data_IF_762654123415
#
_entry.id   IF_762654123415
#
_cell.length_a   1.000
_cell.length_b   1.000
_cell.length_c   1.000
_cell.angle_alpha   90.00
_cell.angle_beta   90.00
_cell.angle_gamma   90.00
#
_symmetry.space_group_name_H-M   'P 1'
#
loop_
_entity.id
_entity.type
_entity.pdbx_description
1 polymer ?
#
# COMPACT_ATOMS: atom_id res chain seq x y z
N UNK A 1 3.76 -19.32 23.10
CA UNK A 1 4.14 -17.72 23.17
C UNK A 1 4.51 -16.93 21.97
N UNK A 2 4.32 -15.72 21.84
CA UNK A 2 4.66 -15.18 20.46
C UNK A 2 5.85 -14.43 20.57
N UNK A 3 6.69 -14.10 19.26
CA UNK A 3 8.14 -13.54 18.88
C UNK A 3 7.73 -12.32 19.81
N UNK A 4 9.15 -12.06 20.33
CA UNK A 4 9.18 -10.68 21.34
C UNK A 4 9.65 -9.66 20.93
N UNK A 5 9.52 -8.58 21.33
CA UNK A 5 9.75 -7.06 20.36
C UNK A 5 11.10 -7.22 20.82
N UNK A 6 12.12 -6.64 19.80
CA UNK A 6 13.69 -6.33 20.32
C UNK A 6 14.07 -5.09 20.60
N UNK A 7 14.99 -4.84 21.34
CA UNK A 7 15.22 -3.63 22.21
C UNK A 7 16.17 -3.03 21.09
N UNK A 8 16.10 -1.73 20.90
CA UNK A 8 16.18 -0.98 19.26
C UNK A 8 17.55 -0.07 19.57
N UNK A 9 18.47 -0.45 18.63
CA UNK A 9 19.89 0.37 18.73
C UNK A 9 19.85 1.71 18.27
N UNK A 10 20.63 2.16 18.67
CA UNK A 10 20.78 3.91 18.63
C UNK A 10 20.53 3.95 16.57
N UNK A 11 20.83 3.25 15.88
CA UNK A 11 20.78 3.51 14.66
C UNK A 11 19.48 3.24 14.44
N UNK A 12 18.66 2.33 14.97
CA UNK A 12 16.74 1.97 14.66
C UNK A 12 16.21 3.21 15.08
N UNK A 13 16.50 4.05 16.20
CA UNK A 13 16.58 4.79 16.51
C UNK A 13 16.37 6.22 16.52
N UNK A 14 17.68 6.31 15.45
CA UNK A 14 17.96 7.42 14.25
C UNK A 14 16.82 7.20 13.45
N UNK A 15 16.93 5.97 12.34
CA UNK A 15 15.62 5.85 11.73
C UNK A 15 14.70 6.24 12.05
N UNK A 16 13.63 5.43 12.80
CA UNK A 16 12.59 6.25 13.16
C UNK A 16 12.34 7.56 13.62
N UNK A 17 13.20 8.39 14.08
CA UNK A 17 13.24 9.89 14.27
C UNK A 17 13.35 10.43 12.86
N UNK A 18 13.84 10.05 12.05
CA UNK A 18 13.43 10.62 10.33
C UNK A 18 12.54 9.92 9.85
N UNK A 19 12.11 8.79 10.19
CA UNK A 19 10.14 8.71 9.51
C UNK A 19 9.59 9.50 10.46
N UNK A 20 9.38 9.68 11.81
CA UNK A 20 8.80 10.45 12.39
C UNK A 20 8.95 12.11 11.87
N UNK A 21 10.03 13.02 11.52
CA UNK A 21 10.65 14.11 10.75
C UNK A 21 9.81 14.03 9.34
N UNK A 22 9.66 13.00 8.54
CA UNK A 22 8.62 12.93 7.18
C UNK A 22 7.65 12.98 7.57
N UNK A 23 7.10 12.10 8.17
CA UNK A 23 5.68 12.74 8.88
C UNK A 23 5.38 13.71 9.27
N UNK A 24 6.04 14.65 9.91
CA UNK A 24 5.62 15.73 10.43
C UNK A 24 5.82 16.89 9.13
N UNK A 25 6.88 16.68 8.70
CA UNK A 25 6.16 17.46 7.15
C UNK A 25 5.39 17.33 6.23
N UNK A 26 5.39 16.38 6.08
CA UNK A 26 4.01 16.36 5.27
C UNK A 26 2.82 16.37 5.97
N UNK A 27 2.52 16.08 7.23
CA UNK A 27 1.06 16.55 7.91
C UNK A 27 1.17 18.29 8.00
N UNK A 28 2.26 18.89 7.52
CA UNK A 28 2.10 20.46 7.34
C UNK A 28 1.57 20.86 6.09
N UNK A 29 2.36 20.14 5.20
CA UNK A 29 2.38 20.46 3.51
C UNK A 29 0.63 19.52 3.01
N UNK A 30 -0.10 18.68 4.07
CA UNK A 30 -1.32 18.63 3.92
C UNK A 30 -2.16 19.15 4.72
N UNK A 31 -2.07 19.60 5.50
CA UNK A 31 -2.82 20.90 6.40
C UNK A 31 -3.39 22.06 5.88
N UNK A 32 -2.98 22.56 4.50
CA UNK A 32 -3.56 23.33 3.77
C UNK A 32 -4.20 22.29 2.44
N UNK A 33 -5.26 22.75 2.41
CA UNK A 33 -6.24 22.30 1.36
C UNK A 33 -5.64 22.38 -0.39
N UNK A 34 -5.14 21.73 -1.05
CA UNK A 34 -4.79 21.31 -2.62
C UNK A 34 -5.89 21.22 -3.43
N UNK A 35 -5.60 21.77 -5.06
CA UNK A 35 -6.83 21.40 -6.12
C UNK A 35 -6.40 19.81 -6.57
N UNK A 36 -5.22 19.35 -6.18
CA UNK A 36 -4.90 17.99 -6.23
C UNK A 36 -4.84 16.77 -5.54
N UNK A 37 -5.19 17.17 -4.00
CA UNK A 37 -5.17 16.36 -2.90
C UNK A 37 -6.33 15.16 -2.95
N UNK A 38 -7.55 15.57 -3.79
CA UNK A 38 -8.20 14.40 -4.08
C UNK A 38 -7.58 13.01 -5.03
N UNK A 39 -6.98 13.67 -6.35
CA UNK A 39 -6.64 12.64 -6.97
C UNK A 39 -5.25 12.27 -6.34
N UNK A 40 -4.18 12.84 -5.78
CA UNK A 40 -2.94 12.56 -4.96
C UNK A 40 -3.44 11.38 -3.73
N UNK A 41 -4.25 11.80 -3.42
CA UNK A 41 -4.82 10.65 -1.90
C UNK A 41 -5.45 9.47 -2.67
N UNK A 42 -6.25 9.49 -3.62
CA UNK A 42 -6.43 8.48 -4.47
C UNK A 42 -5.66 7.54 -4.92
N UNK A 43 -4.40 7.95 -5.83
CA UNK A 43 -3.53 7.31 -6.79
C UNK A 43 -2.47 6.41 -5.53
N UNK A 44 -2.38 7.10 -4.30
CA UNK A 44 -1.56 6.62 -3.02
C UNK A 44 -2.29 5.50 -2.52
N UNK A 45 -3.45 5.54 -1.91
CA UNK A 45 -4.51 4.19 -2.07
C UNK A 45 -4.19 3.26 -3.28
N UNK A 46 -4.49 3.71 -4.26
CA UNK A 46 -4.70 2.83 -5.39
C UNK A 46 -2.92 2.01 -5.32
N UNK A 47 -1.84 2.58 -5.07
CA UNK A 47 -0.72 1.88 -4.89
C UNK A 47 -0.71 0.96 -3.82
N UNK A 48 -1.23 1.47 -2.86
CA UNK A 48 -0.94 0.40 -1.60
C UNK A 48 -1.85 -0.71 -1.90
N UNK A 49 -3.27 -0.69 -2.40
CA UNK A 49 -3.87 -1.48 -2.86
C UNK A 49 -3.18 -2.62 -3.55
N UNK A 50 -2.57 -1.79 -4.91
CA UNK A 50 -1.56 -2.74 -5.76
C UNK A 50 -0.42 -3.12 -5.04
N UNK A 51 0.01 -2.83 -4.62
CA UNK A 51 1.35 -3.14 -3.44
C UNK A 51 1.28 -4.46 -2.81
N UNK A 52 -0.03 -4.57 -2.10
CA UNK A 52 -0.26 -5.87 -1.06
C UNK A 52 -1.16 -6.94 -1.99
N UNK A 53 -1.79 -6.64 -3.21
CA UNK A 53 -2.39 -7.57 -4.21
C UNK A 53 -1.67 -8.27 -5.61
N UNK A 54 -0.73 -7.69 -5.30
CA UNK A 54 0.56 -8.13 -6.52
C UNK A 54 1.99 -9.27 -5.61
N UNK A 55 1.58 -8.50 -4.19
CA UNK A 55 2.24 -9.47 -3.53
C UNK A 55 1.80 -11.07 -3.39
N UNK A 56 0.86 -11.55 -3.66
CA UNK A 56 -0.08 -11.91 -3.78
C UNK A 56 -0.10 -12.99 -5.24
N UNK A 57 0.46 -12.13 -5.89
CA UNK A 57 0.38 -12.50 -7.69
C UNK A 57 -0.95 -11.97 -7.96
N UNK A 58 -1.45 -11.35 -7.82
CA UNK A 58 -2.98 -10.45 -7.90
C UNK A 58 -2.77 -9.19 -8.99
N UNK A 59 -1.88 -9.19 -10.22
CA UNK A 59 -2.02 -7.95 -10.91
C UNK A 59 -2.99 -7.36 -11.09
N UNK A 60 -3.09 -6.24 -11.12
CA UNK A 60 -3.82 -4.72 -11.96
C UNK A 60 -2.93 -3.35 -11.95
N UNK A 61 -3.38 -2.95 -12.87
CA UNK A 61 -2.88 -1.19 -13.25
C UNK A 61 -3.14 -0.49 -12.00
N UNK A 62 -2.75 0.92 -11.68
CA UNK A 62 -3.49 1.74 -10.35
C UNK A 62 -4.62 2.47 -10.67
N UNK A 63 -5.08 2.62 -12.40
CA UNK A 63 -5.91 2.83 -13.20
C UNK A 63 -7.38 2.04 -13.00
N UNK A 64 -7.40 0.68 -13.49
CA UNK A 64 -7.95 -0.41 -12.83
C UNK A 64 -8.01 -0.44 -11.04
N UNK A 65 -7.58 0.15 -10.66
CA UNK A 65 -7.83 -0.28 -9.19
C UNK A 65 -8.63 1.04 -8.80
N UNK A 66 -8.09 2.27 -9.46
CA UNK A 66 -8.91 3.49 -9.03
C UNK A 66 -10.47 3.30 -9.43
N UNK A 67 -10.33 2.99 -10.67
CA UNK A 67 -12.08 2.24 -11.24
C UNK A 67 -12.65 1.06 -10.16
N UNK A 68 -12.04 0.37 -10.02
CA UNK A 68 -13.25 -0.22 -8.88
C UNK A 68 -13.17 0.36 -7.48
N UNK A 69 -12.24 1.14 -7.17
CA UNK A 69 -12.33 2.05 -6.07
C UNK A 69 -13.48 3.17 -6.17
N UNK A 70 -13.92 3.39 -7.47
CA UNK A 70 -15.00 4.46 -7.69
C UNK A 70 -16.24 3.92 -7.82
N UNK A 71 -16.05 2.00 -7.68
CA UNK A 71 -17.55 1.17 -8.02
C UNK A 71 -17.53 1.38 -9.79
N UNK A 72 -16.69 1.59 -10.55
CA UNK A 72 -16.82 1.47 -11.91
C UNK A 72 -16.03 -0.04 -12.09
N UNK A 73 -16.24 -0.33 -12.84
CA UNK A 73 -15.74 -1.89 -13.78
C UNK A 73 -14.37 -1.33 -14.40
N UNK A 74 -13.15 -2.30 -14.31
CA UNK A 74 -11.95 -2.21 -14.66
C UNK A 74 -12.23 -2.43 -16.39
N UNK A 75 -11.38 -1.87 -16.80
CA UNK A 75 -11.26 -2.09 -18.40
C UNK A 75 -10.21 -3.32 -18.83
N UNK A 76 -9.13 -4.02 -17.89
CA UNK A 76 -8.11 -4.47 -18.59
C UNK A 76 -7.86 -5.72 -17.03
N UNK A 77 -8.60 -5.79 -16.13
CA UNK A 77 -8.55 -6.56 -14.75
C UNK A 77 -9.40 -7.27 -15.16
N UNK A 78 -9.09 -9.08 -14.80
CA UNK A 78 -10.08 -9.89 -15.11
C UNK A 78 -11.02 -9.93 -13.85
N UNK A 79 -11.69 -10.51 -13.85
CA UNK A 79 -13.47 -10.46 -12.84
C UNK A 79 -12.68 -10.64 -11.37
N UNK A 80 -11.89 -12.38 -11.67
CA UNK A 80 -11.35 -12.97 -10.48
C UNK A 80 -10.42 -12.21 -9.74
N UNK A 81 -9.88 -10.96 -10.61
CA UNK A 81 -9.02 -10.38 -9.91
C UNK A 81 -9.13 -9.16 -9.16
N UNK A 82 -10.21 -8.81 -10.23
CA UNK A 82 -11.23 -7.50 -9.29
C UNK A 82 -12.11 -7.68 -8.19
N UNK A 83 -12.34 -9.11 -8.01
CA UNK A 83 -12.78 -9.34 -6.58
C UNK A 83 -11.91 -9.49 -5.26
N UNK A 84 -10.81 -10.23 -5.76
CA UNK A 84 -9.57 -9.48 -4.55
C UNK A 84 -9.47 -8.04 -4.69
N UNK A 85 -8.92 -7.46 -5.29
CA UNK A 85 -9.05 -6.07 -5.22
C UNK A 85 -9.83 -5.45 -4.27
N UNK A 86 -11.33 -6.02 -4.85
CA UNK A 86 -12.13 -5.04 -4.22
C UNK A 86 -12.51 -5.48 -2.63
N UNK A 87 -12.16 -6.91 -2.63
CA UNK A 87 -12.05 -7.34 -1.12
C UNK A 87 -11.27 -7.17 -0.03
N UNK A 88 -9.94 -6.69 -0.54
CA UNK A 88 -8.89 -6.23 0.02
C UNK A 88 -8.95 -4.64 0.32
N UNK A 89 -9.71 -3.58 -0.83
CA UNK A 89 -10.32 -2.60 -0.27
C UNK A 89 -11.28 -2.27 0.96
N UNK A 90 -11.89 -3.02 0.67
CA UNK A 90 -12.95 -3.23 1.45
C UNK A 90 -12.45 -3.18 3.10
N UNK A 91 -11.59 -4.60 3.44
CA UNK A 91 -11.35 -4.30 4.46
C UNK A 91 -10.18 -3.29 5.22
N UNK A 92 -9.76 -2.77 4.21
CA UNK A 92 -8.68 -1.57 4.38
C UNK A 92 -9.62 -0.08 4.72
N UNK A 93 -10.89 0.07 3.85
CA UNK A 93 -11.64 0.92 3.95
C UNK A 93 -12.64 0.71 5.26
N UNK A 94 -12.52 -0.56 6.31
CA UNK A 94 -13.29 -0.64 7.63
C UNK A 94 -11.96 -0.35 8.76
N UNK A 95 -10.81 -0.76 8.25
CA UNK A 95 -9.40 -0.48 9.04
C UNK A 95 -9.61 1.54 9.17
N UNK A 96 -9.78 2.16 7.90
CA UNK A 96 -9.53 3.18 8.82
C UNK A 96 -10.70 4.08 9.06
N UNK A 97 -11.81 3.37 9.55
CA UNK A 97 -12.74 4.06 10.05
C UNK A 97 -12.48 3.09 11.91
N UNK A 98 -12.14 2.17 12.10
CA UNK A 98 -12.02 1.29 13.05
C UNK A 98 -10.67 2.38 13.92
N UNK A 99 -9.66 2.28 13.25
CA UNK A 99 -8.61 3.38 14.10
C UNK A 99 -8.72 4.91 14.51
N UNK A 100 -10.10 5.16 13.48
CA UNK A 100 -10.68 6.77 14.45
C UNK A 100 -11.57 6.25 15.66
N UNK A 101 -11.90 5.48 15.61
CA UNK A 101 -13.50 4.52 16.44
C UNK A 101 -13.12 5.05 18.10
N UNK A 102 -13.75 5.87 18.27
CA UNK A 102 -13.68 5.84 20.20
C UNK A 102 -14.00 4.49 20.84
N UNK A 103 -13.05 4.14 21.75
CA UNK A 103 -13.10 2.90 22.41
C UNK A 103 -12.75 1.65 21.65
N UNK A 104 -12.23 1.55 20.52
CA UNK A 104 -12.22 0.25 19.91
C UNK A 104 -11.05 -0.35 20.49
N UNK A 105 -11.25 -1.76 20.60
CA UNK A 105 -10.44 -2.79 21.28
C UNK A 105 -10.17 -3.27 19.87
N UNK A 106 -9.26 -4.39 20.24
CA UNK A 106 -9.18 -5.52 19.21
C UNK A 106 -9.79 -7.07 19.95
N UNK A 107 -10.17 -7.49 18.81
CA UNK A 107 -10.87 -8.91 19.29
C UNK A 107 -10.85 -9.24 18.05
N UNK A 108 -10.72 -11.17 18.26
CA UNK A 108 -10.38 -12.14 17.37
C UNK A 108 -11.71 -11.99 16.36
N UNK A 109 -13.21 -11.52 16.57
CA UNK A 109 -13.98 -11.42 15.82
C UNK A 109 -13.81 -10.01 14.56
N UNK A 110 -12.76 -9.06 14.90
CA UNK A 110 -12.53 -7.96 14.41
C UNK A 110 -11.98 -8.49 13.19
N UNK A 111 -10.72 -9.48 13.60
CA UNK A 111 -9.68 -10.23 12.39
C UNK A 111 -10.44 -10.92 12.10
N UNK A 112 -11.49 -11.73 12.38
CA UNK A 112 -11.98 -12.81 11.23
C UNK A 112 -12.71 -11.92 10.43
N UNK A 113 -13.44 -10.85 10.86
CA UNK A 113 -14.64 -9.87 9.74
C UNK A 113 -13.29 -9.07 8.79
N UNK A 114 -12.43 -8.28 9.27
CA UNK A 114 -11.23 -7.90 8.32
C UNK A 114 -11.54 -9.34 7.11
N UNK A 115 -10.83 -10.57 7.78
CA UNK A 115 -10.68 -11.65 6.90
C UNK A 115 -11.91 -12.26 5.72
N UNK A 116 -12.92 -12.15 6.06
CA UNK A 116 -14.25 -12.44 5.60
C UNK A 116 -14.54 -11.14 4.61
N UNK A 117 -13.98 -9.99 5.03
CA UNK A 117 -14.09 -9.13 4.01
C UNK A 117 -13.30 -9.20 2.99
N UNK A 118 -12.41 -9.65 3.03
CA UNK A 118 -10.52 -9.98 1.93
C UNK A 118 -11.01 -11.19 1.37
N UNK A 119 -11.52 -12.26 1.68
CA UNK A 119 -11.70 -12.92 0.52
C UNK A 119 -13.00 -13.89 1.25
N UNK A 120 -13.69 -13.32 1.29
CA UNK A 120 -15.25 -13.88 1.63
C UNK A 120 -15.99 -14.60 -0.01
N UNK A 121 -15.84 -14.09 -0.78
CA UNK A 121 -15.74 -14.59 -2.21
C UNK A 121 -15.09 -16.14 -2.74
N UNK A 122 -14.49 -16.94 -1.65
CA UNK A 122 -13.77 -18.07 -1.91
C UNK A 122 -14.60 -18.59 -0.54
N UNK A 123 -15.78 -19.31 -0.98
CA UNK A 123 -16.71 -19.90 0.19
C UNK A 123 -16.01 -21.29 0.12
N UNK A 124 -15.28 -21.67 -0.73
CA UNK A 124 -14.19 -23.30 -0.02
C UNK A 124 -13.05 -22.90 1.00
N UNK A 125 -12.86 -21.74 0.91
CA UNK A 125 -11.40 -21.55 1.72
C UNK A 125 -11.60 -21.10 3.49
N UNK A 126 -13.20 -20.94 3.95
CA UNK A 126 -13.70 -20.99 5.47
C UNK A 126 -13.57 -19.50 5.57
N UNK A 127 -14.21 -18.26 5.08
CA UNK A 127 -13.45 -16.99 5.13
C UNK A 127 -14.12 -16.39 6.53
N UNK A 128 -12.81 -16.07 7.44
CA UNK A 128 -13.12 -15.17 8.36
C UNK A 128 -13.57 -16.56 9.71
N UNK A 129 -12.81 -17.88 9.70
CA UNK A 129 -13.13 -18.74 10.37
C UNK A 129 -11.61 -19.20 10.48
N UNK A 130 -11.03 -19.38 11.70
CA UNK A 130 -9.31 -20.46 12.25
C UNK A 130 -9.63 -21.46 11.52
N UNK A 131 -8.35 -22.11 10.77
CA UNK A 131 -8.00 -23.46 9.78
C UNK A 131 -8.56 -24.42 11.18
N UNK A 132 -8.60 -25.48 11.03
CA UNK A 132 -9.19 -26.79 11.37
C UNK A 132 -8.04 -27.90 11.48
N UNK A 133 -7.02 -27.67 10.23
CA UNK A 133 -5.52 -28.41 10.32
C UNK A 133 -4.63 -27.81 9.77
N UNK A 134 -3.71 -28.06 9.84
CA UNK A 134 -1.99 -27.36 9.66
C UNK A 134 -1.79 -26.64 8.31
N UNK A 135 -0.84 -26.04 8.61
CA UNK A 135 -0.77 -25.56 7.01
C UNK A 135 1.15 -25.03 6.60
N UNK A 136 1.16 -25.00 5.43
CA UNK A 136 2.52 -24.90 4.86
C UNK A 136 2.27 -23.97 3.87
N UNK A 137 3.61 -23.07 4.09
CA UNK A 137 4.00 -22.03 3.18
C UNK A 137 4.63 -22.96 2.37
N UNK A 138 4.08 -23.01 0.95
CA UNK A 138 5.17 -23.39 -0.19
C UNK A 138 6.10 -22.09 -0.87
N UNK A 139 7.22 -22.00 -1.25
CA UNK A 139 7.68 -21.26 -2.35
C UNK A 139 6.60 -21.81 -3.60
N UNK A 140 6.56 -20.38 -4.18
CA UNK A 140 5.75 -20.73 -5.50
C UNK A 140 6.47 -20.75 -6.84
N UNK A 141 7.77 -20.90 -6.66
CA UNK A 141 8.83 -21.05 -7.77
C UNK A 141 9.28 -22.54 -7.79
N UNK A 142 9.56 -22.94 -6.43
CA UNK A 142 10.29 -24.48 -6.09
C UNK A 142 9.27 -25.26 -5.54
N UNK A 143 7.91 -25.23 -5.50
CA UNK A 143 6.69 -25.94 -4.21
C UNK A 143 7.57 -26.61 -3.15
N UNK A 144 8.39 -26.06 -2.91
CA UNK A 144 9.10 -26.77 -1.58
C UNK A 144 8.33 -26.06 -0.33
N UNK A 145 8.34 -26.45 0.79
CA UNK A 145 7.64 -26.09 2.13
C UNK A 145 8.72 -25.39 2.83
N UNK A 146 8.47 -24.14 2.35
CA UNK A 146 9.48 -22.81 3.34
C UNK A 146 8.79 -22.27 4.54
N UNK A 147 7.74 -23.29 4.86
CA UNK A 147 7.35 -22.46 6.13
C UNK A 147 6.30 -23.49 7.04
N UNK A 148 6.14 -24.33 8.03
CA UNK A 148 5.08 -24.99 9.08
C UNK A 148 4.60 -24.22 9.84
N UNK A 149 3.35 -23.83 10.06
CA UNK A 149 2.39 -22.96 11.01
C UNK A 149 2.78 -23.57 12.68
N UNK A 150 2.38 -23.27 13.64
CA UNK A 150 1.49 -23.97 14.47
C UNK A 150 0.40 -25.09 14.40
N UNK A 151 0.35 -26.15 15.47
CA UNK A 151 -0.08 -26.80 15.46
C UNK A 151 -2.13 -26.12 15.18
N UNK A 152 -3.14 -26.63 14.06
CA UNK A 152 -4.02 -26.53 14.51
C UNK A 152 -5.02 -26.12 16.01
N UNK A 153 -4.45 -26.80 17.07
CA UNK A 153 -5.13 -26.69 18.38
C UNK A 153 -4.36 -25.53 18.99
N UNK A 154 -3.05 -25.36 18.93
CA UNK A 154 -2.85 -24.03 19.36
C UNK A 154 -3.11 -22.84 18.62
N UNK A 155 -3.54 -22.60 17.64
CA UNK A 155 -3.94 -21.49 16.99
C UNK A 155 -4.95 -20.74 17.59
N UNK A 156 -5.92 -21.29 19.05
CA UNK A 156 -7.09 -19.92 19.27
C UNK A 156 -6.18 -19.52 20.29
N UNK A 157 -5.48 -20.42 21.12
CA UNK A 157 -4.34 -19.76 21.98
C UNK A 157 -3.57 -18.62 21.72
N UNK A 158 -3.05 -19.00 20.91
CA UNK A 158 -1.77 -18.27 19.89
C UNK A 158 -2.72 -16.76 19.48
N UNK A 159 -3.94 -16.85 18.79
CA UNK A 159 -5.00 -15.37 18.24
C UNK A 159 -5.10 -14.81 19.70
N UNK A 160 -5.53 -15.67 20.72
CA UNK A 160 -5.94 -15.11 21.97
C UNK A 160 -4.78 -14.44 22.91
N UNK A 161 -3.92 -14.74 22.72
CA UNK A 161 -2.21 -14.04 23.48
C UNK A 161 -2.27 -12.91 22.27
N UNK A 162 -1.87 -12.92 21.14
CA UNK A 162 -1.79 -11.76 20.08
C UNK A 162 -3.25 -10.85 20.41
N UNK A 163 -4.21 -10.86 20.42
CA UNK A 163 -5.05 -9.91 20.58
C UNK A 163 -4.77 -9.00 21.90
N UNK A 164 -4.69 -10.04 22.67
CA UNK A 164 -4.39 -9.40 24.48
C UNK A 164 -2.65 -8.46 24.15
N UNK A 165 -2.18 -8.91 23.24
CA UNK A 165 -0.65 -8.21 23.05
C UNK A 165 -1.12 -6.89 22.45
N UNK A 166 -2.12 -6.97 21.43
CA UNK A 166 -1.85 -6.07 20.94
C UNK A 166 -3.13 -5.06 21.62
N UNK A 167 -3.37 -5.33 22.58
CA UNK A 167 -4.34 -4.32 23.61
C UNK A 167 -3.38 -3.85 24.85
N UNK A 168 -2.55 -4.54 25.56
CA UNK A 168 -1.91 -4.44 26.64
C UNK A 168 -0.06 -4.09 26.49
N UNK A 169 0.29 -4.86 25.04
CA UNK A 169 1.36 -5.50 25.22
C UNK A 169 2.36 -4.12 24.36
N UNK A 170 3.24 -4.13 25.17
CA UNK A 170 4.31 -2.71 24.31
C UNK A 170 3.80 -1.59 23.74
N UNK A 171 2.95 -0.67 24.60
CA UNK A 171 2.54 0.18 24.40
C UNK A 171 3.42 1.67 24.61
N UNK A 172 4.57 1.10 25.14
CA UNK A 172 5.46 2.69 25.57
C UNK A 172 6.51 2.26 23.97
N UNK A 173 6.52 1.34 23.38
CA UNK A 173 7.27 1.38 21.74
C UNK A 173 6.33 1.57 20.95
N UNK A 174 7.15 2.97 19.96
CA UNK A 174 6.50 2.79 18.66
C UNK A 174 5.90 2.23 18.05
N UNK A 175 5.21 2.74 17.45
CA UNK A 175 3.89 2.14 16.64
C UNK A 175 4.27 1.78 14.96
N UNK A 176 5.45 1.76 15.00
CA UNK A 176 5.91 1.33 13.84
C UNK A 176 6.31 0.42 13.84
N UNK A 177 7.02 0.16 15.26
CA UNK A 177 7.35 -1.27 15.62
C UNK A 177 6.76 -1.89 16.06
N UNK A 178 5.65 -1.95 16.73
CA UNK A 178 4.50 -2.50 17.22
C UNK A 178 3.70 -3.62 16.19
N UNK A 179 3.46 -2.23 14.78
CA UNK A 179 2.94 -2.59 13.48
C UNK A 179 3.96 -3.66 12.99
N UNK A 180 5.05 -3.73 12.92
CA UNK A 180 5.78 -4.61 12.45
C UNK A 180 5.66 -6.07 13.08
N UNK A 181 6.20 -6.06 14.63
CA UNK A 181 5.58 -7.11 15.69
C UNK A 181 4.15 -7.90 15.54
N UNK A 182 2.94 -7.14 15.17
CA UNK A 182 1.61 -7.23 15.30
C UNK A 182 1.77 -8.21 13.95
N UNK A 183 2.61 -7.20 12.16
CA UNK A 183 2.39 -8.24 11.49
C UNK A 183 3.12 -9.94 11.19
N UNK A 184 4.69 -9.68 12.01
CA UNK A 184 5.15 -11.06 12.11
C UNK A 184 4.43 -12.19 12.57
N UNK A 185 3.83 -11.40 14.17
CA UNK A 185 3.45 -12.97 14.92
C UNK A 185 2.00 -13.14 14.30
N UNK A 186 1.29 -12.16 13.50
CA UNK A 186 0.02 -12.75 12.49
C UNK A 186 0.44 -13.55 11.28
N UNK A 187 1.52 -13.44 11.05
CA UNK A 187 2.07 -14.25 9.83
C UNK A 187 2.37 -15.39 9.76
N UNK A 188 3.11 -15.58 11.26
CA UNK A 188 3.84 -16.93 11.51
C UNK A 188 2.66 -17.88 11.91
N UNK A 189 1.60 -17.28 12.86
CA UNK A 189 0.64 -18.25 13.33
C UNK A 189 -0.34 -18.76 12.32
N UNK A 190 -0.60 -18.14 11.70
CA UNK A 190 -0.85 -17.79 10.06
C UNK A 190 -2.38 -18.30 10.50
N UNK A 191 -3.10 -17.75 10.76
CA UNK A 191 -4.46 -18.28 11.85
C UNK A 191 -5.85 -18.91 10.74
N UNK A 192 -5.67 -18.37 8.91
CA UNK A 192 -6.70 -18.57 8.40
C UNK A 192 -6.39 -19.54 7.42
N UNK A 193 -7.12 -20.32 6.71
CA UNK A 193 -6.86 -20.79 5.43
C UNK A 193 -6.22 -20.37 4.21
N UNK A 194 -6.35 -19.35 4.22
CA UNK A 194 -5.70 -18.36 2.94
C UNK A 194 -6.31 -16.73 3.73
N UNK A 195 -5.61 -15.70 2.86
CA UNK A 195 -5.46 -14.07 3.28
C UNK A 195 -4.53 -14.39 4.31
N UNK A 196 -3.66 -14.65 4.89
CA UNK A 196 -2.95 -14.32 5.58
C UNK A 196 -1.70 -13.11 5.35
N UNK A 197 -1.04 -13.01 4.77
CA UNK A 197 0.06 -12.22 3.91
C UNK A 197 -0.54 -10.90 3.48
N UNK A 198 -1.89 -10.80 3.22
CA UNK A 198 -3.10 -9.49 3.17
C UNK A 198 -3.81 -8.99 4.31
N UNK A 199 -3.81 -9.80 5.53
CA UNK A 199 -4.34 -9.74 6.98
C UNK A 199 -3.19 -9.17 7.94
N UNK A 200 -1.91 -9.62 7.31
CA UNK A 200 -0.90 -9.25 8.38
C UNK A 200 -0.26 -7.90 7.63
N UNK A 201 -0.35 -7.52 6.26
CA UNK A 201 -0.11 -6.16 5.89
C UNK A 201 -1.09 -5.20 6.66
N UNK A 202 -2.71 -5.33 6.93
CA UNK A 202 -3.77 -4.59 7.17
C UNK A 202 -3.46 -4.52 8.54
N UNK A 203 -3.13 -5.45 9.62
CA UNK A 203 -2.79 -5.91 10.69
C UNK A 203 -2.32 -4.64 11.24
N UNK A 204 -1.11 -4.38 10.61
CA UNK A 204 0.00 -3.91 10.34
C UNK A 204 -0.55 -2.11 10.56
N UNK A 205 -1.44 -2.12 9.25
CA UNK A 205 -1.66 -0.52 9.11
C UNK A 205 -2.79 -0.24 10.10
N UNK A 206 -3.57 -1.33 10.80
CA UNK A 206 -4.53 -0.94 11.75
C UNK A 206 -3.97 -0.45 12.77
N UNK A 207 -2.15 -1.15 13.63
CA UNK A 207 -1.86 -1.05 14.58
C UNK A 207 -1.21 0.74 14.37
N UNK A 208 -0.78 1.21 13.00
CA UNK A 208 -0.03 2.51 13.20
C UNK A 208 -1.64 3.38 13.22
N UNK A 209 -2.36 3.01 12.53
CA UNK A 209 -3.61 3.94 12.43
C UNK A 209 -4.35 4.29 14.06
N UNK A 210 -3.97 3.13 14.83
CA UNK A 210 -4.74 3.27 16.23
C UNK A 210 -3.56 4.29 16.79
N UNK A 211 -1.99 4.19 16.84
CA UNK A 211 -1.31 4.98 16.80
C UNK A 211 -1.02 6.39 16.43
N UNK A 212 -2.39 6.72 16.13
CA UNK A 212 -2.35 8.39 15.10
C UNK A 212 -1.67 8.34 13.82
N UNK A 213 -1.31 7.45 13.34
CA UNK A 213 -0.36 7.13 12.48
C UNK A 213 -1.59 7.14 11.15
N UNK A 214 -2.10 7.84 11.04
CA UNK A 214 -3.70 7.63 10.30
C UNK A 214 -3.76 8.01 8.77
N UNK A 215 -2.58 8.71 7.87
CA UNK A 215 -2.93 9.13 7.01
C UNK A 215 -2.17 7.63 6.01
N UNK A 216 -3.05 7.54 5.25
CA UNK A 216 -2.57 5.89 4.19
C UNK A 216 -1.09 6.34 3.39
N UNK A 217 -0.85 6.97 3.04
CA UNK A 217 0.59 7.81 2.90
C UNK A 217 1.64 7.14 3.91
N UNK A 218 1.40 6.82 5.50
CA UNK A 218 2.34 6.54 6.30
C UNK A 218 1.86 4.81 6.67
N UNK A 219 0.35 4.90 6.80
CA UNK A 219 -0.29 3.48 7.56
C UNK A 219 0.28 2.63 6.49
N UNK A 220 0.49 2.61 5.58
CA UNK A 220 1.01 1.45 4.54
C UNK A 220 2.55 1.50 4.03
N UNK A 221 3.03 0.04 3.97
CA UNK A 221 4.28 -0.13 3.36
C UNK A 221 4.12 -0.71 1.90
N UNK A 222 2.80 -1.20 1.69
CA UNK A 222 2.64 -1.93 0.78
C UNK A 222 3.43 -1.73 -0.56
N UNK A 223 3.11 -0.48 -1.22
CA UNK A 223 3.88 -0.01 -2.53
C UNK A 223 5.15 -0.37 -2.20
N UNK A 224 5.70 0.02 -1.36
CA UNK A 224 7.02 -0.39 -1.16
C UNK A 224 7.68 -1.87 -1.43
N UNK A 225 6.68 -2.62 -0.69
CA UNK A 225 6.73 -4.13 -0.53
C UNK A 225 6.74 -4.59 -1.75
N UNK A 226 5.30 -4.16 -2.45
CA UNK A 226 5.49 -4.82 -4.07
C UNK A 226 5.95 -5.13 -5.20
N UNK A 227 7.06 -3.80 -5.09
CA UNK A 227 7.85 -3.58 -6.46
C UNK A 227 8.85 -5.40 -6.33
N UNK A 228 8.45 -6.00 -7.31
CA UNK A 228 9.52 -7.17 -7.55
C UNK A 228 10.31 -7.54 -6.69
N UNK A 229 11.45 -6.49 -7.04
CA UNK A 229 13.08 -6.80 -6.18
C UNK A 229 12.80 -6.83 -4.80
N UNK A 230 11.80 -5.78 -4.04
CA UNK A 230 11.41 -6.19 -2.74
C UNK A 230 10.51 -6.63 -2.08
N UNK A 231 9.65 -7.41 -3.17
CA UNK A 231 8.78 -8.64 -2.59
C UNK A 231 9.32 -9.86 -2.44
N UNK A 232 10.49 -10.03 -3.25
CA UNK A 232 11.87 -11.27 -3.19
C UNK A 232 12.42 -11.29 -1.80
N UNK A 233 12.42 -9.70 -1.22
CA UNK A 233 13.23 -9.61 -0.27
C UNK A 233 12.29 -9.57 1.31
N UNK A 234 11.27 -9.52 0.81
CA UNK A 234 10.23 -9.38 2.12
C UNK A 234 10.28 -10.90 2.34
N UNK A 235 9.83 -11.91 1.29
CA UNK A 235 9.80 -12.99 1.71
C UNK A 235 11.20 -13.87 2.16
N UNK A 236 12.20 -13.67 1.61
CA UNK A 236 13.43 -14.09 2.48
C UNK A 236 13.76 -13.85 3.22
N UNK A 237 13.16 -12.75 4.21
CA UNK A 237 13.14 -11.83 5.34
C UNK A 237 12.32 -12.90 6.43
N UNK A 238 11.29 -12.79 5.98
CA UNK A 238 9.79 -13.64 6.86
C UNK A 238 10.70 -15.45 6.71
N UNK A 239 11.48 -15.76 5.91
CA UNK A 239 11.99 -16.76 6.00
C UNK A 239 13.39 -17.21 6.89
N UNK A 240 14.15 -15.50 7.27
CA UNK A 240 15.13 -15.74 7.62
C UNK A 240 14.59 -15.59 9.28
N UNK A 241 13.90 -15.09 9.81
CA UNK A 241 13.21 -14.27 11.12
C UNK A 241 12.20 -15.65 11.02
N UNK A 242 12.35 -16.53 12.46
CA UNK A 242 11.65 -17.35 12.99
C UNK A 242 12.33 -19.16 11.47
N UNK A 243 12.31 -19.80 12.35
CA UNK A 243 12.98 -20.70 11.80
C UNK A 243 11.91 -21.47 10.87
N UNK A 244 12.13 -22.70 10.25
CA UNK A 244 11.38 -23.57 9.47
C UNK A 244 9.77 -24.18 9.54
N UNK A 245 9.64 -24.34 11.02
CA UNK A 245 8.96 -24.19 12.04
C UNK A 245 8.67 -23.07 12.79
N UNK A 246 6.98 -23.45 13.26
CA UNK A 246 6.81 -21.91 14.34
C UNK A 246 7.36 -21.92 15.71
N UNK A 247 8.79 -21.12 15.92
CA UNK A 247 9.92 -21.10 16.92
C UNK A 247 9.54 -19.46 17.27
N UNK A 248 9.18 -18.92 18.49
CA UNK A 248 9.14 -17.67 19.32
C UNK A 248 9.78 -17.17 19.71
N UNK A 249 11.62 -17.95 19.41
CA UNK A 249 12.39 -17.34 20.25
C UNK A 249 14.02 -16.80 19.25
N UNK A 250 13.68 -16.65 18.05
CA UNK A 250 14.64 -15.94 17.10
C UNK A 250 15.07 -14.49 17.28
N UNK A 251 15.68 -13.78 17.19
CA UNK A 251 15.92 -12.55 16.98
C UNK A 251 15.42 -11.78 15.98
N UNK A 252 14.33 -11.01 16.39
CA UNK A 252 13.33 -10.16 15.14
C UNK A 252 13.53 -8.89 15.15
N UNK A 253 15.31 -8.30 15.47
CA UNK A 253 15.70 -7.03 15.04
C UNK A 253 15.80 -6.80 13.73
N UNK A 254 15.87 -7.85 12.65
CA UNK A 254 16.69 -8.13 11.15
C UNK A 254 14.81 -7.60 10.31
N UNK A 255 13.98 -7.94 11.30
CA UNK A 255 12.69 -8.06 10.86
C UNK A 255 12.26 -6.70 10.90
N UNK A 256 12.70 -5.82 12.33
CA UNK A 256 12.07 -4.64 12.40
C UNK A 256 12.76 -3.54 11.25
N UNK A 257 14.10 -3.75 11.60
CA UNK A 257 15.19 -3.04 10.45
C UNK A 257 14.40 -3.24 9.32
N UNK A 258 13.69 -4.24 8.40
CA UNK A 258 13.82 -4.58 7.14
C UNK A 258 12.23 -3.56 6.82
N UNK A 259 11.11 -3.59 8.16
CA UNK A 259 9.98 -2.95 8.19
C UNK A 259 10.51 -1.17 8.12
N UNK A 260 11.17 -1.02 9.08
CA UNK A 260 11.67 0.58 9.46
C UNK A 260 12.47 1.13 8.29
N UNK A 261 13.19 0.22 7.43
CA UNK A 261 13.41 0.50 6.00
C UNK A 261 12.28 0.66 5.04
N UNK A 262 11.40 -0.15 4.75
CA UNK A 262 10.14 0.13 4.16
C UNK A 262 9.41 1.20 4.54
N UNK A 263 9.46 1.58 5.71
CA UNK A 263 8.80 3.01 6.14
C UNK A 263 9.35 4.04 5.65
N UNK A 264 10.69 4.07 6.04
CA UNK A 264 11.57 4.74 5.40
C UNK A 264 11.27 5.31 4.09
N UNK A 265 11.27 4.15 3.35
CA UNK A 265 11.83 4.28 1.45
C UNK A 265 10.29 4.56 1.28
N UNK A 266 9.12 4.31 1.69
CA UNK A 266 7.65 4.38 1.28
C UNK A 266 7.44 5.68 1.40
N UNK A 267 7.55 6.41 2.97
CA UNK A 267 7.62 8.03 3.35
C UNK A 267 8.34 9.40 2.74
N UNK A 268 9.61 8.67 1.86
CA UNK A 268 10.67 9.41 0.81
C UNK A 268 9.52 9.36 -0.63
N UNK A 269 8.92 7.93 -0.81
CA UNK A 269 8.35 8.05 -2.15
C UNK A 269 7.15 9.08 -2.35
N UNK A 270 6.57 8.91 -1.39
CA UNK A 270 5.19 10.12 -0.77
C UNK A 270 5.80 11.22 -0.86
N UNK A 271 6.98 12.18 0.11
CA UNK A 271 7.71 13.13 -0.09
C UNK A 271 7.50 13.95 -1.19
N UNK A 272 8.34 12.76 -2.06
CA UNK A 272 8.48 13.14 -3.77
C UNK A 272 7.59 13.37 -4.49
N UNK A 273 6.78 12.61 -4.81
CA UNK A 273 5.46 13.06 -5.35
C UNK A 273 4.06 14.16 -5.09
N UNK A 274 4.48 14.23 -3.07
CA UNK A 274 3.95 15.73 -3.06
C UNK A 274 4.53 17.16 -3.71
N UNK A 275 5.87 16.92 -3.91
CA UNK A 275 6.51 18.37 -4.16
C UNK A 275 6.71 17.65 -5.81
N UNK A 276 6.30 17.31 -6.41
CA UNK A 276 6.21 16.35 -7.35
C UNK A 276 4.33 17.46 -8.19
N UNK A 277 3.89 16.86 -7.41
CA UNK A 277 2.38 17.33 -7.63
C UNK A 277 1.86 18.82 -7.60
N UNK A 278 2.96 19.67 -6.86
CA UNK A 278 2.78 21.37 -6.88
C UNK A 278 3.32 21.56 -8.16
N UNK A 279 4.54 21.08 -8.51
CA UNK A 279 5.18 22.03 -9.22
C UNK A 279 4.85 21.34 -10.92
N UNK A 280 4.16 20.24 -10.95
CA UNK A 280 3.36 19.69 -12.15
C UNK A 280 2.26 20.46 -12.32
N UNK A 281 1.31 20.82 -11.42
CA UNK A 281 0.16 21.61 -10.86
C UNK A 281 0.36 23.05 -11.28
N UNK A 282 1.22 24.11 -10.93
CA UNK A 282 1.53 24.82 -11.74
C UNK A 282 1.79 24.92 -12.72
N UNK A 283 2.82 24.08 -13.74
CA UNK A 283 3.35 23.86 -14.98
C UNK A 283 1.59 23.57 -15.88
N UNK A 284 1.02 23.00 -15.16
CA UNK A 284 0.36 22.85 -16.01
C UNK A 284 -1.16 24.04 -16.02
N UNK A 285 -0.93 24.67 -14.91
CA UNK A 285 -1.88 26.20 -14.96
C UNK A 285 -1.37 26.86 -15.84
N UNK A 286 0.13 27.37 -15.88
CA UNK A 286 1.34 28.40 -16.77
C UNK A 286 0.89 27.61 -18.36
N UNK A 287 1.02 26.24 -18.57
CA UNK A 287 0.96 25.38 -20.38
C UNK A 287 -0.34 26.18 -21.04
N UNK A 288 -1.35 25.59 -19.81
CA UNK A 288 -2.71 25.65 -20.29
C UNK A 288 -3.69 27.23 -20.95
N UNK A 289 -2.98 27.91 -19.68
CA UNK A 289 -3.11 28.98 -19.70
C UNK A 289 -2.50 30.24 -21.24
N UNK A 290 -1.46 29.40 -21.35
CA UNK A 290 -1.44 30.33 -22.70
C UNK A 290 -2.38 29.86 -23.88
N UNK A 291 -2.72 28.63 -23.65
CA UNK A 291 -3.61 28.19 -24.59
C UNK A 291 -5.00 28.25 -24.58
N UNK A 292 -5.19 29.72 -23.53
CA UNK A 292 -6.20 29.97 -23.31
C UNK A 292 -7.52 28.73 -22.93
N UNK A 293 -7.07 27.93 -22.01
CA UNK A 293 -8.11 26.62 -21.82
C UNK A 293 -8.49 27.13 -19.90
N UNK A 294 -9.35 26.75 -20.34
CA UNK A 294 -9.98 27.44 -18.64
C UNK A 294 -9.72 25.79 -17.33
N UNK A 295 -8.51 26.96 -16.17
CA UNK A 295 -8.24 26.35 -15.26
C UNK A 295 -8.60 25.12 -14.47
N UNK A 296 -9.89 25.02 -14.70
CA UNK A 296 -10.47 23.63 -13.89
C UNK A 296 -10.02 22.58 -14.62
N UNK A 297 -9.16 22.78 -15.95
CA UNK A 297 -8.97 21.53 -17.11
C UNK A 297 -7.81 20.75 -16.65
N UNK A 298 -6.96 21.54 -15.79
CA UNK A 298 -5.59 21.46 -14.80
C UNK A 298 -5.71 20.25 -14.00
N UNK A 299 -6.79 20.09 -13.42
CA UNK A 299 -7.36 18.42 -12.90
C UNK A 299 -7.98 17.19 -13.53
N UNK A 300 -7.46 17.07 -14.96
CA UNK A 300 -8.28 16.40 -16.10
C UNK A 300 -6.33 15.69 -16.15
N UNK A 301 -5.67 16.79 -16.58
CA UNK A 301 -4.06 16.33 -17.35
C UNK A 301 -3.27 15.82 -16.12
N UNK A 302 -3.72 16.57 -14.68
CA UNK A 302 -3.09 15.96 -13.41
C UNK A 302 -3.62 14.88 -13.30
N UNK A 303 -4.69 14.74 -13.46
CA UNK A 303 -5.11 12.80 -12.74
C UNK A 303 -5.02 12.00 -14.09
N UNK A 304 -4.63 12.43 -15.03
CA UNK A 304 -3.37 11.45 -16.34
C UNK A 304 -2.12 11.68 -15.71
N UNK A 305 -1.47 12.62 -15.58
CA UNK A 305 -0.32 12.43 -15.16
C UNK A 305 -0.17 11.73 -14.07
N UNK A 306 -0.94 11.38 -12.88
CA UNK A 306 -0.60 10.30 -11.64
C UNK A 306 -1.07 9.06 -12.32
N UNK A 307 -1.97 8.54 -12.60
CA UNK A 307 -3.03 7.84 -13.01
C UNK A 307 -2.95 7.30 -14.65
N UNK A 308 -2.13 7.98 -15.37
CA UNK A 308 -2.11 7.68 -17.28
C UNK A 308 -3.47 7.30 -17.43
N UNK A 309 -4.95 7.51 -17.09
CA UNK A 309 -6.05 7.06 -17.65
C UNK A 309 -7.51 8.22 -16.55
N UNK A 310 -8.39 8.57 -17.36
CA UNK A 310 -9.13 9.93 -16.80
C UNK A 310 -10.59 9.32 -17.51
N UNK A 311 -11.70 8.82 -17.11
CA UNK A 311 -12.79 8.55 -17.58
C UNK A 311 -13.57 10.14 -17.15
N UNK A 312 -14.79 10.52 -17.88
CA UNK A 312 -15.30 11.64 -17.83
C UNK A 312 -15.81 11.42 -16.84
N UNK A 313 -16.33 10.43 -15.79
CA UNK A 313 -17.19 9.98 -14.71
C UNK A 313 -16.37 11.10 -13.65
N UNK A 314 -14.94 10.48 -13.38
CA UNK A 314 -14.09 11.03 -12.80
C UNK A 314 -13.81 12.28 -12.64
N UNK A 315 -13.89 12.85 -13.88
CA UNK A 315 -13.61 14.42 -13.99
C UNK A 315 -14.70 15.47 -13.25
N UNK A 316 -15.70 14.63 -14.05
CA UNK A 316 -16.65 15.53 -13.31
C UNK A 316 -17.25 15.45 -12.07
N UNK A 317 -16.99 14.38 -10.86
CA UNK A 317 -17.00 13.85 -9.67
C UNK A 317 -15.79 14.87 -8.94
N UNK A 318 -14.56 15.10 -9.54
CA UNK A 318 -13.37 15.94 -9.06
C UNK A 318 -13.87 17.62 -9.51
N UNK A 319 -14.39 17.98 -10.93
CA UNK A 319 -14.88 19.13 -10.97
C UNK A 319 -15.98 19.81 -10.24
N UNK A 320 -17.31 18.53 -10.19
CA UNK A 320 -18.39 19.05 -9.87
C UNK A 320 -19.45 19.49 -11.23
N UNK A 321 -19.41 19.17 -12.40
CA UNK A 321 -19.47 19.43 -13.61
C UNK A 321 -20.59 18.55 -13.97
N UNK A 322 -21.45 19.21 -15.12
CA UNK A 322 -22.27 18.81 -16.11
C UNK A 322 -21.49 17.77 -16.96
N UNK A 323 -22.65 16.52 -17.65
CA UNK A 323 -22.02 15.69 -18.56
C UNK A 323 -21.46 16.58 -19.76
N UNK A 324 -22.05 17.57 -20.28
CA UNK A 324 -22.04 18.64 -21.28
C UNK A 324 -20.43 19.28 -20.92
N UNK A 325 -20.74 19.90 -20.17
CA UNK A 325 -19.43 20.40 -19.40
C UNK A 325 -17.80 19.59 -19.75
N UNK A 326 -18.09 18.64 -19.12
CA UNK A 326 -16.83 18.13 -19.11
C UNK A 326 -16.89 17.11 -20.29
N UNK A 327 -17.43 16.77 -20.97
CA UNK A 327 -17.26 16.24 -22.95
C UNK A 327 -16.61 17.42 -23.61
N UNK A 328 -17.19 18.90 -23.10
CA UNK A 328 -16.12 20.01 -23.87
C UNK A 328 -14.92 19.94 -23.97
N UNK A 329 -14.79 20.39 -22.31
CA UNK A 329 -13.16 20.16 -21.77
C UNK A 329 -12.24 18.71 -22.46
N UNK A 330 -12.67 17.81 -22.04
CA UNK A 330 -12.14 17.02 -22.85
C UNK A 330 -11.83 16.96 -24.19
N UNK A 331 -13.16 17.33 -24.91
CA UNK A 331 -12.77 17.05 -26.34
C UNK A 331 -11.61 17.95 -26.57
N UNK A 332 -11.67 19.47 -25.98
CA UNK A 332 -10.74 20.67 -26.35
C UNK A 332 -9.45 20.52 -25.67
N UNK A 333 -9.09 19.35 -24.84
CA UNK A 333 -7.77 19.27 -24.78
C UNK A 333 -7.00 18.28 -25.14
N UNK A 334 -8.13 17.32 -26.09
CA UNK A 334 -7.98 15.81 -26.97
C UNK A 334 -7.47 16.98 -28.10
N UNK A 335 -8.31 17.85 -28.77
CA UNK A 335 -8.09 19.01 -29.84
C UNK A 335 -6.59 19.33 -29.63
N UNK A 336 -6.46 20.22 -28.64
CA UNK A 336 -5.06 20.57 -28.00
C UNK A 336 -3.71 19.65 -28.15
N UNK A 337 -4.25 18.69 -28.49
CA UNK A 337 -2.87 17.62 -27.99
C UNK A 337 -2.64 17.29 -26.26
N UNK A 338 -3.56 17.40 -25.30
CA UNK A 338 -3.23 17.26 -24.31
C UNK A 338 -3.64 15.95 -23.56
N UNK A 339 -5.03 15.38 -24.24
CA UNK A 339 -5.13 14.35 -23.94
C UNK A 339 -5.52 13.50 -25.15
N UNK A 340 -5.36 11.86 -24.78
CA UNK A 340 -6.12 10.86 -26.20
C UNK A 340 -6.90 10.08 -25.52
N UNK A 341 -7.84 10.39 -26.94
CA UNK A 341 -8.91 9.96 -26.51
C UNK A 341 -9.12 8.15 -26.95
N UNK A 342 -9.84 6.83 -25.85
CA UNK A 342 -9.60 5.86 -26.60
C UNK A 342 -11.15 4.73 -25.92
N UNK A 343 -11.43 4.18 -26.75
CA UNK A 343 -13.04 3.34 -26.73
C UNK A 343 -14.00 4.35 -27.44
N UNK A 344 -14.96 3.79 -27.07
CA UNK A 344 -16.30 4.42 -27.01
C UNK A 344 -17.67 4.64 -26.12
N UNK A 345 -18.31 5.35 -26.49
CA UNK A 345 -19.48 5.32 -24.96
C UNK A 345 -18.97 4.83 -23.92
N UNK A 346 -19.49 3.41 -23.50
CA UNK A 346 -19.25 3.83 -21.95
C UNK A 346 -17.81 3.14 -21.40
N UNK A 347 -17.65 2.93 -22.37
CA UNK A 347 -15.44 2.29 -22.39
C UNK A 347 -14.79 3.76 -22.62
N UNK A 348 -14.81 4.88 -22.70
CA UNK A 348 -14.34 5.69 -23.54
C UNK A 348 -13.75 6.24 -22.11
N UNK A 349 -12.22 6.65 -22.32
CA UNK A 349 -11.03 7.19 -21.56
C UNK A 349 -10.42 8.20 -22.22
N UNK A 350 -9.78 8.60 -21.31
CA UNK A 350 -8.44 9.56 -22.05
C UNK A 350 -7.31 9.00 -21.65
N UNK A 351 -6.45 9.03 -22.28
CA UNK A 351 -4.90 8.97 -21.69
C UNK A 351 -4.18 9.87 -22.09
N UNK A 352 -2.50 10.41 -21.57
CA UNK A 352 -1.84 11.69 -21.91
C UNK A 352 -1.53 11.55 -23.10
N UNK A 353 -1.56 12.90 -23.65
CA UNK A 353 -1.52 12.73 -24.87
C UNK A 353 -0.13 13.49 -25.19
N UNK A 354 0.46 13.83 -26.04
CA UNK A 354 2.20 14.68 -26.50
C UNK A 354 2.78 15.18 -25.97
N UNK A 355 1.84 16.40 -25.29
CA UNK A 355 2.55 17.11 -24.13
C UNK A 355 2.14 16.68 -22.65
N UNK A 356 1.24 16.04 -22.31
CA UNK A 356 1.54 15.58 -20.91
C UNK A 356 2.84 14.31 -21.15
N UNK A 357 2.62 13.53 -22.07
CA UNK A 357 4.16 12.54 -21.86
C UNK A 357 5.12 13.38 -21.97
N UNK A 358 5.38 14.38 -22.48
CA UNK A 358 6.71 15.42 -22.87
C UNK A 358 6.30 16.00 -21.19
N UNK A 359 5.83 16.17 -20.67
CA UNK A 359 5.96 16.75 -19.13
C UNK A 359 6.23 15.05 -18.21
N UNK A 360 5.74 14.27 -18.71
CA UNK A 360 6.10 13.01 -17.46
C UNK A 360 7.40 12.48 -17.77
N UNK A 361 7.92 13.00 -18.83
CA UNK A 361 9.77 12.79 -19.08
C UNK A 361 10.46 12.95 -18.57
N UNK A 362 10.20 14.56 -18.53
CA UNK A 362 11.00 15.52 -17.74
C UNK A 362 10.90 15.04 -16.40
N UNK A 363 9.87 15.18 -15.57
CA UNK A 363 9.92 14.80 -14.39
C UNK A 363 10.55 13.41 -13.93
N UNK A 364 10.18 12.42 -14.80
CA UNK A 364 10.86 11.22 -14.82
C UNK A 364 12.73 11.33 -14.45
N UNK A 365 13.35 12.16 -15.53
CA UNK A 365 14.28 12.45 -15.25
C UNK A 365 14.89 13.02 -14.03
N UNK A 366 14.29 13.63 -13.42
CA UNK A 366 14.50 14.95 -12.07
C UNK A 366 14.45 14.25 -11.11
N UNK A 367 13.58 12.91 -10.93
CA UNK A 367 13.12 12.44 -9.57
C UNK A 367 14.67 11.88 -8.79
N UNK A 368 14.81 12.45 -7.66
CA UNK A 368 15.95 12.39 -6.78
C UNK A 368 15.79 10.70 -6.07
N UNK A 369 16.68 10.04 -6.44
CA UNK A 369 17.26 8.46 -5.80
C UNK A 369 17.01 8.62 -3.95
N UNK A 370 16.37 7.32 -3.88
CA UNK A 370 15.63 7.02 -2.44
C UNK A 370 17.00 6.84 -1.55
N UNK A 371 17.07 7.40 -0.30
CA UNK A 371 18.20 7.55 0.57
C UNK A 371 18.11 6.04 1.33
N UNK A 372 18.40 4.68 1.21
CA UNK A 372 18.93 4.30 2.59
C UNK A 372 19.04 4.11 3.70
N UNK A 373 18.25 4.36 4.69
CA UNK A 373 18.95 4.57 5.92
C UNK A 373 19.47 3.74 6.76
N UNK A 374 19.71 2.25 6.16
CA UNK A 374 20.57 1.67 6.69
C UNK A 374 22.06 1.64 5.97
N UNK A 375 21.99 1.88 4.83
CA UNK A 375 23.15 2.00 3.87
C UNK A 375 24.72 2.41 4.73
N UNK A 376 25.76 1.23 4.88
CA UNK A 376 26.68 1.21 6.21
C UNK A 376 26.60 0.45 7.20
N UNK A 377 25.47 0.16 6.99
CA UNK A 377 25.12 -1.36 8.29
C UNK A 377 25.64 -2.92 7.38
N UNK A 378 26.91 -3.88 7.59
CA UNK A 378 27.15 -4.90 6.94
C UNK A 378 26.14 -5.68 7.08
N UNK A 379 25.05 -5.70 8.30
CA UNK A 379 23.85 -6.65 8.48
C UNK A 379 23.30 -6.79 7.05
N UNK A 380 22.43 -5.53 7.21
CA UNK A 380 21.47 -5.02 5.71
C UNK A 380 21.79 -5.27 4.07
N UNK A 381 23.55 -4.91 4.18
CA UNK A 381 24.52 -4.96 2.99
C UNK A 381 24.55 -6.20 2.20
N UNK A 382 24.51 -7.06 3.19
CA UNK A 382 24.69 -8.48 3.12
C UNK A 382 23.56 -9.06 2.31
N UNK A 383 22.47 -8.92 2.84
CA UNK A 383 20.94 -8.90 2.81
C UNK A 383 20.39 -8.64 1.34
N UNK A 384 21.29 -7.11 1.40
CA UNK A 384 21.03 -6.38 0.10
C UNK A 384 21.95 -6.85 -1.62
N UNK A 385 23.14 -7.32 -1.01
CA UNK A 385 24.71 -7.77 -1.93
C UNK A 385 23.91 -8.98 -2.62
N UNK A 386 23.42 -9.87 -1.38
CA UNK A 386 22.64 -11.14 -2.52
C UNK A 386 21.48 -10.61 -3.43
N UNK A 387 20.74 -9.70 -3.31
CA UNK A 387 19.78 -9.05 -3.98
C UNK A 387 19.93 -8.69 -5.52
N UNK A 388 21.25 -8.00 -5.62
CA UNK A 388 22.01 -7.49 -6.71
C UNK A 388 22.71 -9.06 -7.80
N UNK A 389 22.88 -9.50 -7.20
CA UNK A 389 24.04 -10.60 -7.62
C UNK A 389 23.40 -12.09 -8.12
N UNK A 390 22.28 -11.80 -8.40
CA UNK A 390 21.32 -13.29 -8.91
C UNK A 390 20.31 -12.98 -10.21
N UNK A 391 20.97 -11.72 -10.73
CA UNK A 391 19.90 -11.22 -11.95
C UNK A 391 21.04 -11.17 -13.19
N UNK A 392 22.04 -12.22 -13.17
CA UNK A 392 22.88 -12.40 -14.10
C UNK A 392 22.70 -13.80 -14.58
#
# INVERSE_FOLDING_TARGET
>A
MLYGTPALEPVDQAVLGEIEEMRRQLKYRLAEPHRWDRQLRRQIQARAIQGSNSIEGYNASVEDIESIMSGEEPLDTPEPVAREIAGYRQAMTYIRALSRAPGFRFDLGVLNSLNFMMIGHHHGKDPGVLRPGGIYVRDSSTRQVVYEGPEAGEVPALMGALVEWLNQGDLSVSGYVRGAMAHLNLVKIHPWRDGNGRMSRALQSLVLGRDQITAPEFASIEEWLGKPEVTSAYYRMLGTVGRARWSPHDDTMLWVRFCLRAHHMQAQSVLGRLQDAAEVWALFESLTGEEGLDPRCVSALYQVFVSRRLRRGTYQADEGLSQGQAARDLRDLSAKGWLKPYGATKGRFYAPGPKVEAVKADFARKADPLLDPYLGSLELELITHSLLQRSS
#
